data_IF_070919040729
#
_entry.id   IF_070919040729
#
_cell.length_a   1.000
_cell.length_b   1.000
_cell.length_c   1.000
_cell.angle_alpha   90.00
_cell.angle_beta   90.00
_cell.angle_gamma   90.00
#
_symmetry.space_group_name_H-M   'P 1'
#
loop_
_entity.id
_entity.type
_entity.pdbx_description
1 polymer ?
#
# COMPACT_ATOMS: atom_id res chain seq x y z
N UNK A 1 -18.04 16.16 -26.23
CA UNK A 1 -17.14 16.62 -26.47
C UNK A 1 -15.58 16.29 -27.47
N UNK A 2 -15.38 17.31 -28.53
CA UNK A 2 -14.24 16.95 -29.20
C UNK A 2 -13.34 17.16 -28.47
N UNK A 3 -12.35 16.13 -28.06
CA UNK A 3 -10.98 15.90 -27.23
C UNK A 3 -10.01 16.76 -28.47
N UNK A 4 -9.19 17.72 -28.30
CA UNK A 4 -8.31 18.40 -29.36
C UNK A 4 -7.05 17.61 -29.11
N UNK A 5 -6.66 16.29 -29.55
CA UNK A 5 -5.32 15.61 -29.19
C UNK A 5 -3.97 16.59 -29.61
N UNK A 6 -4.28 17.29 -30.57
CA UNK A 6 -3.32 17.77 -30.96
C UNK A 6 -2.60 19.03 -30.31
N UNK A 7 -3.16 20.07 -29.23
CA UNK A 7 -3.78 21.04 -28.48
C UNK A 7 -2.85 20.10 -27.04
N UNK A 8 -3.69 18.98 -27.07
CA UNK A 8 -3.45 18.25 -25.65
C UNK A 8 -1.42 17.84 -25.73
N UNK A 9 -1.09 17.27 -26.67
CA UNK A 9 -0.08 16.99 -27.02
C UNK A 9 1.04 17.59 -27.01
N UNK A 10 0.29 18.98 -27.65
CA UNK A 10 1.49 20.24 -27.68
C UNK A 10 2.32 20.72 -26.24
N UNK A 11 1.05 20.70 -25.71
CA UNK A 11 1.03 21.40 -23.62
C UNK A 11 1.46 20.49 -23.13
N UNK A 12 1.81 18.87 -23.14
CA UNK A 12 2.17 18.30 -22.55
C UNK A 12 3.51 17.82 -22.84
N UNK A 13 3.97 18.17 -24.04
CA UNK A 13 5.05 18.56 -24.70
C UNK A 13 6.01 19.48 -24.06
N UNK A 14 5.16 20.62 -24.00
CA UNK A 14 5.91 21.77 -23.07
C UNK A 14 6.43 21.85 -22.16
N UNK A 15 5.30 21.44 -21.34
CA UNK A 15 5.35 21.19 -19.82
C UNK A 15 6.53 20.01 -19.22
N UNK A 16 6.64 19.03 -20.51
CA UNK A 16 7.72 17.85 -20.08
C UNK A 16 9.23 18.52 -20.87
N UNK A 17 9.68 19.74 -21.81
CA UNK A 17 10.32 20.31 -21.93
C UNK A 17 11.07 21.86 -21.10
N UNK A 18 10.17 22.18 -20.10
CA UNK A 18 9.97 23.19 -18.84
C UNK A 18 10.71 22.28 -17.68
N UNK A 19 10.34 20.89 -17.20
CA UNK A 19 11.00 19.76 -16.44
C UNK A 19 12.23 19.48 -16.97
N UNK A 20 13.03 20.12 -16.89
CA UNK A 20 14.58 19.43 -17.65
C UNK A 20 15.04 18.17 -16.39
N UNK A 21 15.17 16.76 -17.40
CA UNK A 21 15.07 15.87 -16.34
C UNK A 21 14.37 14.69 -16.24
N UNK A 22 13.31 14.66 -17.04
CA UNK A 22 12.48 14.00 -17.15
C UNK A 22 12.38 12.82 -17.34
N UNK A 23 13.45 11.74 -16.96
CA UNK A 23 13.69 10.56 -17.15
C UNK A 23 12.32 9.83 -15.93
N UNK A 24 12.09 10.95 -14.97
CA UNK A 24 11.16 10.03 -13.65
C UNK A 24 9.53 9.86 -14.20
N UNK A 25 8.94 8.70 -13.91
CA UNK A 25 7.99 8.29 -14.42
C UNK A 25 6.41 9.09 -12.81
N UNK A 26 7.44 9.37 -12.09
CA UNK A 26 6.32 10.23 -11.68
C UNK A 26 5.99 11.76 -11.64
N UNK A 27 7.37 12.12 -12.86
CA UNK A 27 7.35 13.79 -13.16
C UNK A 27 6.59 13.60 -14.22
N UNK A 28 6.46 12.54 -15.37
CA UNK A 28 5.59 12.74 -16.42
C UNK A 28 4.27 11.91 -15.81
N UNK A 29 3.93 11.62 -14.58
CA UNK A 29 2.60 11.44 -14.45
C UNK A 29 2.11 12.71 -14.20
N UNK A 30 2.73 13.22 -13.07
CA UNK A 30 2.65 14.99 -12.91
C UNK A 30 1.84 15.87 -13.78
N UNK A 31 2.70 16.09 -15.12
CA UNK A 31 2.55 16.52 -16.11
C UNK A 31 1.47 16.07 -16.81
N UNK A 32 1.11 14.94 -17.39
CA UNK A 32 -0.27 14.18 -17.93
C UNK A 32 -1.10 14.41 -16.78
N UNK A 33 -0.99 14.60 -15.43
CA UNK A 33 -2.24 14.94 -14.62
C UNK A 33 -2.96 16.66 -14.31
N UNK A 34 -1.90 17.27 -14.90
CA UNK A 34 -1.95 18.90 -14.93
C UNK A 34 -2.69 18.78 -16.39
N UNK A 35 -2.17 18.88 -17.32
CA UNK A 35 -2.42 18.91 -18.79
C UNK A 35 -4.11 18.34 -19.26
N UNK A 36 -4.50 16.80 -18.38
CA UNK A 36 -6.16 16.23 -18.35
C UNK A 36 -6.77 17.43 -17.94
N UNK A 37 -6.49 17.87 -16.00
CA UNK A 37 -6.87 19.03 -15.89
C UNK A 37 -7.41 20.22 -16.62
N UNK A 38 -6.42 20.30 -17.54
CA UNK A 38 -6.61 22.14 -18.29
C UNK A 38 -7.36 21.98 -19.00
N UNK A 39 -7.37 20.24 -20.09
CA UNK A 39 -8.35 20.33 -21.23
C UNK A 39 -9.99 19.65 -20.26
N UNK A 40 -10.08 19.37 -19.31
CA UNK A 40 -11.41 18.79 -18.45
C UNK A 40 -11.53 17.37 -18.92
N UNK A 41 -10.42 16.51 -19.33
CA UNK A 41 -10.53 15.76 -19.40
C UNK A 41 -9.98 14.69 -18.46
N UNK A 42 -9.65 15.03 -16.91
CA UNK A 42 -9.06 14.60 -15.72
C UNK A 42 -11.05 14.12 -15.29
N UNK A 43 -10.84 13.29 -14.74
CA UNK A 43 -11.57 12.83 -14.02
C UNK A 43 -10.80 12.45 -12.80
N UNK A 44 -11.43 12.65 -11.27
CA UNK A 44 -10.62 12.47 -9.93
C UNK A 44 -10.68 10.70 -9.68
N UNK A 45 -9.15 10.02 -9.33
CA UNK A 45 -9.37 8.73 -9.71
C UNK A 45 -10.22 8.40 -8.49
N UNK A 46 -11.38 7.26 -9.26
CA UNK A 46 -11.91 6.56 -8.07
C UNK A 46 -11.31 5.03 -7.80
N UNK A 47 -12.38 4.49 -6.62
CA UNK A 47 -12.09 2.93 -6.68
C UNK A 47 -12.01 2.32 -7.52
N UNK A 48 -12.74 2.31 -8.22
CA UNK A 48 -13.13 1.70 -9.63
C UNK A 48 -11.98 2.07 -10.96
N UNK A 49 -11.37 3.34 -10.49
CA UNK A 49 -10.37 3.87 -12.04
C UNK A 49 -9.47 4.55 -11.59
N UNK A 50 -8.51 3.78 -10.71
CA UNK A 50 -7.21 3.97 -10.23
C UNK A 50 -6.00 3.17 -10.54
N UNK A 51 -5.00 3.33 -10.65
CA UNK A 51 -3.57 2.37 -10.49
C UNK A 51 -3.40 1.92 -9.18
N UNK A 52 -2.95 0.59 -9.22
CA UNK A 52 -2.27 0.24 -7.60
C UNK A 52 -1.75 1.33 -6.79
N UNK A 53 -0.80 2.10 -7.51
CA UNK A 53 -0.14 2.84 -6.91
C UNK A 53 -0.74 4.00 -6.26
N UNK A 54 -2.11 4.43 -6.77
CA UNK A 54 -2.96 5.32 -6.65
C UNK A 54 -4.31 5.11 -5.07
N UNK A 55 -4.45 3.49 -5.60
CA UNK A 55 -5.31 3.26 -4.84
C UNK A 55 -5.48 3.14 -3.43
N UNK A 56 -4.04 3.31 -2.51
CA UNK A 56 -3.86 4.00 -1.38
C UNK A 56 -4.47 5.16 -0.66
N UNK A 57 -4.29 5.97 -1.91
CA UNK A 57 -4.54 7.50 -1.31
C UNK A 57 -6.02 7.38 -1.70
N UNK A 58 -6.25 6.88 -2.84
CA UNK A 58 -8.06 6.73 -2.55
C UNK A 58 -8.73 6.33 -2.32
N UNK A 59 -8.21 4.72 -1.47
CA UNK A 59 -8.82 4.12 -0.51
C UNK A 59 -8.91 5.03 1.20
N UNK A 60 -7.74 5.98 1.15
CA UNK A 60 -7.84 6.07 2.73
C UNK A 60 -8.88 7.89 2.25
N UNK A 61 -9.39 8.43 1.60
CA UNK A 61 -9.87 9.22 0.68
C UNK A 61 -11.61 8.96 1.44
N UNK A 62 -11.54 7.75 0.35
CA UNK A 62 -12.92 7.15 0.92
C UNK A 62 -13.52 6.68 2.46
N UNK A 63 -12.54 5.93 2.65
CA UNK A 63 -12.82 5.68 4.49
C UNK A 63 -12.94 6.81 5.13
N UNK A 64 -12.06 7.77 5.12
CA UNK A 64 -12.24 9.45 5.84
C UNK A 64 -13.85 9.84 6.05
N UNK A 65 -14.44 9.58 4.61
CA UNK A 65 -15.65 9.95 4.68
C UNK A 65 -17.25 8.92 5.19
N UNK A 66 -16.56 7.79 5.81
CA UNK A 66 -17.38 6.96 6.47
C UNK A 66 -17.36 7.71 7.92
N UNK A 67 -18.70 7.15 8.32
CA UNK A 67 -18.30 7.20 9.81
C UNK A 67 -18.84 6.24 10.87
N UNK A 68 -19.17 5.12 10.06
CA UNK A 68 -19.99 4.01 10.69
C UNK A 68 -18.42 2.95 10.56
N UNK A 69 -18.28 2.02 11.37
CA UNK A 69 -16.40 1.75 11.88
C UNK A 69 -16.67 0.28 10.35
N UNK A 70 -18.39 -0.38 10.49
CA UNK A 70 -18.07 -1.51 9.49
C UNK A 70 -18.27 -1.08 8.12
N UNK A 71 -18.88 -0.06 7.40
CA UNK A 71 -18.16 0.34 6.57
C UNK A 71 -17.19 0.85 6.10
N UNK A 72 -16.23 1.38 6.82
CA UNK A 72 -14.90 1.26 6.79
C UNK A 72 -14.33 -0.11 6.52
N UNK A 73 -14.62 -1.00 7.25
CA UNK A 73 -14.02 -2.08 7.51
C UNK A 73 -14.00 -3.43 6.27
N UNK A 74 -15.56 -2.97 5.44
CA UNK A 74 -15.89 -3.71 4.72
C UNK A 74 -15.12 -3.05 3.16
N UNK A 75 -15.03 -1.75 3.15
CA UNK A 75 -14.85 -1.01 2.50
C UNK A 75 -12.98 -1.08 1.89
N UNK A 76 -11.98 -1.26 3.35
CA UNK A 76 -10.96 -1.20 3.34
C UNK A 76 -10.79 -2.83 3.10
N UNK A 77 -11.14 -3.86 3.42
CA UNK A 77 -10.81 -5.29 3.06
C UNK A 77 -11.04 -5.37 1.43
N UNK A 78 -12.13 -5.04 0.84
CA UNK A 78 -12.71 -5.10 -0.72
C UNK A 78 -10.96 -4.78 -1.46
N UNK A 79 -10.73 -3.39 -0.55
CA UNK A 79 -9.82 -2.76 -2.24
C UNK A 79 -8.15 -2.96 -1.72
N UNK A 80 -7.99 -3.49 -0.23
CA UNK A 80 -6.71 -3.31 0.40
C UNK A 80 -5.41 -4.25 -0.35
N UNK A 81 -5.86 -5.51 -0.74
CA UNK A 81 -5.02 -6.54 -1.65
C UNK A 81 -4.37 -5.68 -2.86
N UNK A 82 -5.30 -4.43 -3.50
CA UNK A 82 -4.76 -3.98 -4.17
C UNK A 82 -3.79 -2.59 -4.59
N UNK A 83 -3.78 -2.50 -3.08
CA UNK A 83 -2.58 -0.79 -2.64
C UNK A 83 -1.68 -1.67 -2.65
N UNK A 84 -0.91 -0.67 -3.80
CA UNK A 84 0.79 -0.95 -4.07
C UNK A 84 1.27 0.63 -2.44
N UNK A 85 2.64 0.23 -2.28
CA UNK A 85 3.46 1.20 -1.76
C UNK A 85 3.11 2.07 -0.51
N UNK A 86 1.82 1.52 0.26
CA UNK A 86 1.66 1.61 1.40
C UNK A 86 2.07 2.44 2.36
N UNK A 87 3.55 2.58 1.98
CA UNK A 87 4.54 2.66 3.17
C UNK A 87 4.52 4.51 4.05
N UNK A 88 4.48 5.40 2.88
CA UNK A 88 4.01 6.95 3.01
C UNK A 88 2.74 7.25 3.85
N UNK A 89 1.70 6.15 3.52
CA UNK A 89 0.68 6.25 3.68
C UNK A 89 0.51 5.91 5.06
N UNK A 90 1.22 5.31 6.17
CA UNK A 90 1.14 3.91 6.79
C UNK A 90 0.08 4.77 7.97
N UNK A 91 0.61 6.18 8.60
CA UNK A 91 0.26 6.57 9.66
C UNK A 91 -1.71 6.79 9.18
N UNK A 92 -1.87 7.89 8.11
CA UNK A 92 -2.99 8.33 7.78
C UNK A 92 -4.14 6.39 7.54
N UNK A 93 -3.20 5.98 7.13
CA UNK A 93 -4.18 4.28 7.39
C UNK A 93 -4.40 3.81 8.95
N UNK A 94 -3.03 3.78 9.95
CA UNK A 94 -3.10 3.54 11.16
C UNK A 94 -4.76 4.66 12.04
N UNK A 95 -4.44 5.85 11.58
CA UNK A 95 -5.36 6.69 11.75
C UNK A 95 -7.42 6.51 11.71
N UNK A 96 -7.42 6.39 10.08
CA UNK A 96 -8.51 5.73 9.85
C UNK A 96 -9.18 4.63 10.19
N UNK A 97 -8.25 3.71 9.83
CA UNK A 97 -8.84 2.10 10.51
C UNK A 97 -8.92 2.41 12.06
N UNK A 98 -10.82 1.86 11.70
CA UNK A 98 -11.49 1.39 13.45
C UNK A 98 -10.68 0.24 14.10
N UNK A 99 -10.35 0.27 15.15
CA UNK A 99 -9.23 -1.02 15.61
C UNK A 99 -10.56 -2.50 15.42
N UNK A 100 -10.27 -3.58 15.35
CA UNK A 100 -11.17 -4.42 15.01
C UNK A 100 -11.81 -5.34 16.11
N UNK A 101 -12.01 -4.14 17.58
CA UNK A 101 -12.60 -4.92 18.30
C UNK A 101 -14.16 -5.76 18.25
N UNK A 102 -14.37 -6.48 17.80
CA UNK A 102 -15.29 -7.50 17.99
C UNK A 102 -15.95 -7.53 16.48
N UNK A 103 -14.84 -7.73 15.55
CA UNK A 103 -15.15 -7.52 13.91
C UNK A 103 -14.48 -8.78 13.63
N UNK A 104 -15.40 -8.95 12.95
CA UNK A 104 -14.46 -10.78 12.06
C UNK A 104 -14.12 -10.47 10.72
N UNK A 105 -12.90 -11.33 10.73
CA UNK A 105 -11.55 -11.01 9.90
C UNK A 105 -12.29 -11.29 8.23
N UNK A 106 -13.86 -11.49 8.11
CA UNK A 106 -14.72 -12.12 6.85
C UNK A 106 -14.09 -13.61 6.56
N UNK A 107 -13.64 -13.76 5.39
CA UNK A 107 -13.35 -15.12 5.22
C UNK A 107 -12.30 -15.21 5.31
N UNK A 108 -11.07 -14.73 6.41
CA UNK A 108 -10.10 -14.82 6.52
C UNK A 108 -10.14 -15.12 8.43
N UNK A 109 -11.17 -15.26 8.63
CA UNK A 109 -11.56 -16.26 10.25
C UNK A 109 -10.83 -17.37 10.81
N UNK A 110 -10.95 -17.91 9.51
CA UNK A 110 -10.53 -19.37 9.73
C UNK A 110 -8.67 -19.60 9.65
N UNK A 111 -8.42 -18.80 8.66
CA UNK A 111 -6.39 -18.34 8.93
C UNK A 111 -6.16 -17.68 10.24
N UNK A 112 -7.28 -16.58 10.86
CA UNK A 112 -6.88 -16.37 11.84
C UNK A 112 -7.24 -16.75 13.15
N UNK A 113 -8.10 -17.71 12.91
CA UNK A 113 -8.37 -18.57 14.00
C UNK A 113 -6.88 -19.96 14.59
N UNK A 114 -6.61 -20.33 13.24
CA UNK A 114 -5.24 -21.13 12.56
C UNK A 114 -4.09 -20.85 13.48
N UNK A 115 -3.63 -19.33 13.60
CA UNK A 115 -2.91 -18.77 14.40
C UNK A 115 -2.67 -19.20 15.42
N UNK A 116 -1.01 -19.19 16.25
CA UNK A 116 -1.14 -19.30 17.80
C UNK A 116 -0.59 -18.19 18.62
N UNK A 117 -0.95 -18.31 19.90
CA UNK A 117 -0.95 -17.09 20.61
C UNK A 117 0.23 -16.57 20.26
N UNK A 118 1.55 -16.40 20.48
CA UNK A 118 2.08 -15.88 19.72
C UNK A 118 2.67 -16.37 17.65
N UNK A 119 2.72 -15.24 17.29
CA UNK A 119 2.89 -15.33 15.44
C UNK A 119 3.97 -14.69 15.10
N UNK A 120 4.89 -15.66 14.70
CA UNK A 120 6.32 -15.14 13.73
C UNK A 120 5.65 -14.41 12.51
N UNK A 121 6.49 -13.26 12.42
CA UNK A 121 5.85 -12.53 11.14
C UNK A 121 6.97 -11.89 10.73
N UNK A 122 7.21 -12.02 9.34
CA UNK A 122 8.07 -11.25 8.48
C UNK A 122 7.76 -10.01 7.58
N UNK A 123 8.80 -9.32 7.10
CA UNK A 123 8.48 -8.27 5.98
C UNK A 123 9.46 -7.93 5.41
N UNK A 124 9.06 -8.18 4.03
CA UNK A 124 10.27 -7.99 3.00
C UNK A 124 9.84 -6.37 2.63
N UNK A 125 11.15 -5.38 2.50
CA UNK A 125 11.37 -4.21 2.53
C UNK A 125 12.54 -3.80 2.26
N UNK A 126 12.59 -2.54 2.31
CA UNK A 126 13.76 -1.15 1.87
C UNK A 126 14.72 -1.31 3.75
N UNK A 127 15.43 -1.22 3.82
CA UNK A 127 16.42 -0.98 4.87
C UNK A 127 15.92 0.03 5.91
N UNK A 128 15.05 1.02 5.18
CA UNK A 128 14.33 2.42 5.95
C UNK A 128 13.28 2.01 5.83
N UNK A 129 12.64 1.09 5.35
CA UNK A 129 11.27 0.87 5.56
C UNK A 129 10.64 -0.13 6.42
N UNK A 130 11.04 -0.62 7.29
CA UNK A 130 11.01 -1.62 8.13
C UNK A 130 9.89 -1.62 9.17
N UNK A 131 9.59 -0.53 9.46
CA UNK A 131 7.89 0.00 10.43
C UNK A 131 6.63 0.29 9.75
N UNK A 132 6.77 -0.73 8.54
CA UNK A 132 5.36 -0.87 7.56
C UNK A 132 4.06 -1.47 8.52
N UNK A 133 2.58 -1.65 7.54
CA UNK A 133 1.39 -1.95 8.05
C UNK A 133 1.31 -3.97 8.06
N UNK A 134 2.37 -3.88 6.33
CA UNK A 134 1.73 -5.29 5.68
C UNK A 134 3.11 -5.73 6.36
N UNK A 135 3.07 -7.34 6.79
CA UNK A 135 3.52 -8.71 7.49
C UNK A 135 3.30 -9.84 6.75
N UNK A 136 3.50 -10.65 6.90
CA UNK A 136 3.24 -12.32 6.35
C UNK A 136 3.66 -13.08 7.37
N UNK A 137 3.18 -13.85 7.58
CA UNK A 137 3.58 -15.54 8.08
C UNK A 137 4.69 -16.09 7.51
N UNK A 138 4.43 -16.12 6.23
CA UNK A 138 5.38 -17.11 5.34
C UNK A 138 6.78 -16.07 5.21
N UNK A 139 7.93 -16.63 5.49
CA UNK A 139 9.04 -16.08 5.12
C UNK A 139 9.41 -15.97 3.96
N UNK A 140 8.97 -17.25 3.03
CA UNK A 140 9.32 -16.74 1.68
C UNK A 140 9.19 -16.00 1.00
N UNK A 141 7.42 -16.02 1.12
CA UNK A 141 6.93 -14.64 0.67
C UNK A 141 7.47 -13.28 1.10
N UNK A 142 7.81 -12.74 2.35
CA UNK A 142 8.58 -11.60 2.73
C UNK A 142 10.30 -11.94 2.03
N UNK A 143 10.86 -12.64 1.80
CA UNK A 143 11.70 -12.64 0.96
C UNK A 143 11.61 -11.94 -0.94
N UNK A 144 10.54 -13.09 -1.05
CA UNK A 144 10.21 -12.68 -2.28
C UNK A 144 9.69 -10.98 -2.61
N UNK A 145 9.09 -10.30 -1.44
CA UNK A 145 8.69 -8.89 -1.51
C UNK A 145 10.02 -8.08 -1.49
N UNK A 146 11.09 -8.73 -0.58
CA UNK A 146 12.44 -7.84 -0.32
C UNK A 146 13.41 -8.12 -1.55
N UNK A 147 13.23 -8.96 -2.66
CA UNK A 147 13.78 -9.17 -3.88
C UNK A 147 13.02 -8.58 -5.26
N UNK A 148 11.77 -8.25 -4.89
CA UNK A 148 10.52 -7.45 -5.79
C UNK A 148 11.15 -6.72 -6.61
N UNK A 149 9.97 -6.12 -8.17
CA UNK A 149 11.02 -5.35 -9.11
C UNK A 149 11.26 -3.91 -8.80
N UNK A 150 10.91 -3.70 -7.70
CA UNK A 150 11.07 -1.83 -7.28
C UNK A 150 12.68 -1.70 -7.49
N UNK A 151 12.73 -1.65 -8.45
CA UNK A 151 14.24 -1.36 -8.82
C UNK A 151 15.37 -0.48 -8.11
N UNK A 152 14.57 0.16 -7.15
CA UNK A 152 15.25 1.57 -6.52
C UNK A 152 15.03 1.71 -4.60
N UNK A 153 15.19 0.56 -4.30
CA UNK A 153 15.75 0.73 -2.55
C UNK A 153 17.44 1.09 -3.13
N UNK A 154 17.50 2.25 -2.74
CA UNK A 154 18.52 2.87 -2.51
C UNK A 154 19.19 2.58 -1.34
N UNK A 155 18.89 2.58 0.14
CA UNK A 155 18.53 1.96 1.26
C UNK A 155 19.34 0.50 1.02
N UNK A 156 18.98 -0.77 0.42
CA UNK A 156 19.04 -1.92 0.06
C UNK A 156 17.99 -2.33 0.41
N UNK A 157 17.76 -4.06 0.18
CA UNK A 157 17.01 -5.10 0.84
C UNK A 157 16.84 -5.32 1.91
N UNK A 158 15.78 -6.24 2.72
CA UNK A 158 15.43 -6.87 3.44
C UNK A 158 14.56 -7.45 3.68
N UNK A 159 15.12 -8.98 4.44
CA UNK A 159 13.79 -8.82 5.48
C UNK A 159 13.82 -8.83 6.93
N UNK A 160 12.85 -7.99 7.40
CA UNK A 160 12.80 -8.54 9.07
C UNK A 160 11.60 -9.20 9.78
N UNK A 161 12.12 -9.56 10.75
CA UNK A 161 11.07 -10.76 11.55
C UNK A 161 10.80 -10.07 12.70
N UNK A 162 10.00 -10.27 13.82
CA UNK A 162 9.45 -10.25 15.26
C UNK A 162 8.86 -11.09 15.14
N UNK A 163 8.18 -11.31 16.70
CA UNK A 163 7.18 -11.81 17.27
C UNK A 163 6.36 -11.04 17.71
N UNK A 164 4.66 -11.04 17.98
CA UNK A 164 3.86 -10.47 17.69
C UNK A 164 2.87 -11.39 18.50
N UNK A 165 2.17 -10.86 19.30
CA UNK A 165 0.74 -11.44 19.88
C UNK A 165 -0.58 -11.52 18.70
N UNK A 166 -1.23 -12.83 18.81
CA UNK A 166 -2.48 -13.01 18.13
C UNK A 166 -3.51 -11.71 18.37
N UNK A 167 -3.39 -11.10 19.83
CA UNK A 167 -4.15 -10.17 20.03
C UNK A 167 -3.57 -8.29 19.60
N UNK A 168 -2.38 -8.69 18.82
CA UNK A 168 -1.94 -7.21 18.09
C UNK A 168 -2.48 -7.08 16.95
N UNK A 169 -2.58 -8.30 15.98
CA UNK A 169 -2.80 -8.40 14.73
C UNK A 169 -4.04 -7.04 14.53
N UNK A 170 -4.28 -6.80 13.55
CA UNK A 170 -4.79 -5.30 13.01
C UNK A 170 -6.18 -6.59 12.31
N UNK A 171 -5.57 -6.66 11.21
CA UNK A 171 -6.52 -8.20 10.66
C UNK A 171 -5.40 -8.59 9.78
N UNK A 172 -6.04 -9.96 9.32
CA UNK A 172 -5.21 -10.79 8.30
C UNK A 172 -5.89 -10.46 6.98
N UNK A 173 -5.22 -11.01 6.11
CA UNK A 173 -5.61 -11.64 4.71
C UNK A 173 -4.60 -12.57 4.11
N UNK A 174 -5.64 -13.71 3.18
CA UNK A 174 -5.32 -15.21 2.78
C UNK A 174 -5.39 -14.91 1.37
N UNK A 175 -5.94 -13.83 0.60
CA UNK A 175 -5.99 -13.24 -1.01
C UNK A 175 -4.67 -13.18 -1.40
N UNK A 176 -4.71 -14.12 -2.11
CA UNK A 176 -3.65 -14.71 -3.78
C UNK A 176 -2.20 -15.08 -2.58
N UNK A 177 -2.68 -16.03 -1.16
CA UNK A 177 -1.56 -17.07 -1.15
C UNK A 177 -0.75 -16.18 -0.07
N UNK A 178 -0.96 -14.85 0.26
CA UNK A 178 0.92 -14.00 1.16
C UNK A 178 0.26 -14.05 2.57
N UNK A 179 -0.92 -14.78 3.47
CA UNK A 179 -0.91 -15.04 4.40
C UNK A 179 -0.62 -13.99 5.13
N UNK A 180 -0.96 -12.57 4.72
CA UNK A 180 -0.67 -11.10 5.38
C UNK A 180 -1.42 -10.97 7.04
N UNK A 181 -0.94 -10.41 7.35
CA UNK A 181 -1.23 -9.95 8.95
C UNK A 181 -0.73 -8.42 8.60
N UNK A 182 -1.86 -7.26 9.11
CA UNK A 182 -1.50 -6.04 9.03
C UNK A 182 -1.34 -5.87 10.97
N UNK A 183 -0.34 -5.19 11.29
CA UNK A 183 -0.09 -4.92 12.78
C UNK A 183 -0.22 -3.17 12.44
N UNK A 184 -0.24 -3.04 13.90
CA UNK A 184 0.21 -1.53 14.38
C UNK A 184 1.84 -1.36 14.22
N UNK A 185 2.77 -0.66 13.84
CA UNK A 185 3.60 -0.96 13.23
C UNK A 185 4.81 0.26 14.29
N UNK A 186 3.55 1.00 15.26
CA UNK A 186 3.87 1.82 15.74
C UNK A 186 4.56 1.26 17.60
N UNK A 187 3.35 -0.01 17.52
CA UNK A 187 3.31 -0.86 18.90
C UNK A 187 4.64 -2.08 19.26
N UNK A 188 5.33 -2.05 17.38
CA UNK A 188 6.26 -2.91 17.71
C UNK A 188 7.27 -3.36 18.37
N UNK A 189 7.31 -4.38 18.87
CA UNK A 189 9.03 -4.92 19.79
C UNK A 189 10.51 -4.23 19.35
N UNK A 190 11.74 -4.83 19.33
CA UNK A 190 12.58 -5.23 18.96
C UNK A 190 12.45 -6.32 17.58
N UNK A 191 12.91 -5.72 16.72
CA UNK A 191 12.78 -6.52 15.27
C UNK A 191 14.29 -6.87 14.48
N UNK A 192 14.48 -8.07 14.28
CA UNK A 192 15.53 -8.96 13.67
C UNK A 192 15.35 -8.64 12.07
N UNK A 193 16.58 -7.85 11.69
CA UNK A 193 16.72 -7.76 10.30
C UNK A 193 18.19 -8.74 9.88
N UNK A 194 17.59 -9.13 8.60
CA UNK A 194 18.49 -10.12 7.90
C UNK A 194 18.90 -9.11 6.36
N UNK A 195 19.81 -9.20 5.97
CA UNK A 195 19.89 -8.22 5.08
C UNK A 195 21.01 -9.31 3.89
N UNK A 196 19.95 -9.16 2.65
CA UNK A 196 20.44 -9.66 1.86
C UNK A 196 22.00 -8.93 1.30
N UNK A 197 23.22 -9.42 0.98
CA UNK A 197 24.54 -8.96 -0.03
C UNK A 197 24.12 -9.90 -0.76
N UNK A 198 24.23 -8.85 -1.99
CA UNK A 198 24.32 -9.66 -3.28
C UNK A 198 25.55 -9.08 -3.90
#
# INVERSE_FOLDING_TARGET
MNFDEQAFNARFQQLLGERTGAKNIAVVQAITDQVRREFGIWTEPTLARCSSSQLAGVLLSELAKLDDAQARWDLFRTHWSGCDDTYELRFEFLSVLPRLVGMTHGNDQDFFDALPSEVRVYRGCASDRVYGLSWTTDKATAVRFARGRRLSYKSGRTVVSTAVKKTEILTVFQDREEYEVLLDFTALGPTKKERFRY
#
